data_IF_684483730150
#
_entry.id   IF_684483730150
#
_cell.length_a   1.000
_cell.length_b   1.000
_cell.length_c   1.000
_cell.angle_alpha   90.00
_cell.angle_beta   90.00
_cell.angle_gamma   90.00
#
_symmetry.space_group_name_H-M   'P 1'
#
loop_
_entity.id
_entity.type
_entity.pdbx_description
1 polymer ?
#
# COMPACT_ATOMS: atom_id res chain seq x y z
N UNK A 1 17.67 -11.84 10.95
CA UNK A 1 16.49 -10.63 10.83
C UNK A 1 16.31 -9.98 9.76
N UNK A 2 15.54 -10.05 8.53
CA UNK A 2 16.15 -9.09 7.56
C UNK A 2 14.93 -7.97 7.40
N UNK A 3 15.22 -6.83 7.38
CA UNK A 3 15.48 -5.35 7.82
C UNK A 3 14.18 -4.91 6.64
N UNK A 4 13.19 -5.06 6.68
CA UNK A 4 12.07 -4.01 5.78
C UNK A 4 11.78 -2.64 6.71
N UNK A 5 12.35 -1.72 7.32
CA UNK A 5 11.55 -0.87 8.16
C UNK A 5 10.81 0.06 7.39
N UNK A 6 9.64 0.59 8.29
CA UNK A 6 9.09 1.47 8.37
C UNK A 6 9.50 1.93 9.67
N UNK A 7 10.58 3.07 9.87
CA UNK A 7 10.94 3.73 10.91
C UNK A 7 10.44 5.03 10.57
N UNK A 8 10.56 5.99 11.99
CA UNK A 8 10.27 7.54 11.50
C UNK A 8 11.04 8.22 10.53
N UNK A 9 11.79 7.65 9.70
CA UNK A 9 12.43 8.21 8.26
C UNK A 9 12.56 6.88 7.30
N UNK A 10 12.49 6.82 6.72
CA UNK A 10 12.88 5.83 5.23
C UNK A 10 14.09 6.39 5.25
N UNK A 11 15.18 5.57 5.21
CA UNK A 11 16.53 6.18 4.57
C UNK A 11 16.27 5.17 3.70
N UNK A 12 16.06 6.07 2.35
CA UNK A 12 16.03 5.50 0.95
C UNK A 12 18.00 4.92 0.44
N UNK A 13 18.81 5.90 0.99
CA UNK A 13 20.07 5.71 1.15
C UNK A 13 20.61 4.43 1.15
N UNK A 14 20.36 4.20 2.81
CA UNK A 14 20.53 2.82 3.48
C UNK A 14 19.47 2.14 2.39
N UNK A 15 18.59 2.03 2.62
CA UNK A 15 17.82 0.69 1.39
C UNK A 15 18.96 0.47 -0.14
N UNK A 16 18.94 1.78 -0.67
CA UNK A 16 19.64 1.32 -2.38
C UNK A 16 21.08 0.77 -1.43
N UNK A 17 21.91 1.59 -0.95
CA UNK A 17 23.05 0.54 -0.86
C UNK A 17 22.64 -0.48 -0.25
N UNK A 18 22.10 -1.32 0.46
CA UNK A 18 22.23 -2.68 0.92
C UNK A 18 21.28 -3.34 -0.54
N UNK A 19 20.26 -2.54 -1.24
CA UNK A 19 20.09 -3.21 -2.49
C UNK A 19 21.24 -3.35 -3.65
N UNK A 20 22.27 -2.53 -3.63
CA UNK A 20 23.74 -2.87 -4.25
C UNK A 20 24.17 -3.65 -3.98
N UNK A 21 24.87 -3.71 -2.92
CA UNK A 21 25.45 -5.12 -2.25
C UNK A 21 24.88 -6.32 -2.38
N UNK A 22 23.24 -6.12 -2.04
CA UNK A 22 22.69 -7.89 -2.74
C UNK A 22 22.71 -8.18 -3.90
N UNK A 23 22.65 -6.95 -4.68
CA UNK A 23 22.72 -7.39 -6.64
C UNK A 23 23.94 -7.02 -7.38
N UNK A 24 25.31 -7.63 -6.46
CA UNK A 24 25.62 -7.76 -7.51
C UNK A 24 26.05 -8.36 -8.94
N UNK A 25 26.36 -7.81 -10.11
CA UNK A 25 25.60 -7.75 -11.34
C UNK A 25 25.99 -9.14 -11.97
N UNK A 26 24.73 -10.15 -11.95
CA UNK A 26 24.19 -11.12 -12.63
C UNK A 26 23.66 -10.71 -13.61
N UNK A 27 24.43 -10.07 -14.86
CA UNK A 27 24.18 -10.50 -16.14
C UNK A 27 22.55 -10.01 -16.47
N UNK A 28 22.39 -8.57 -16.32
CA UNK A 28 20.82 -8.29 -16.67
C UNK A 28 21.05 -8.38 -18.51
N UNK A 29 20.58 -9.19 -18.97
CA UNK A 29 19.86 -9.61 -20.66
C UNK A 29 19.18 -8.58 -20.48
N UNK A 30 19.43 -7.08 -21.51
CA UNK A 30 18.50 -5.78 -22.12
C UNK A 30 17.70 -6.83 -23.52
N UNK A 31 16.39 -7.41 -22.45
CA UNK A 31 15.77 -7.42 -23.82
C UNK A 31 14.98 -6.22 -24.30
N UNK A 32 15.48 -5.90 -25.59
CA UNK A 32 14.68 -4.71 -26.30
C UNK A 32 13.27 -4.72 -26.37
N UNK A 33 12.41 -5.10 -25.30
CA UNK A 33 10.79 -5.27 -26.03
C UNK A 33 10.47 -4.16 -26.98
N UNK A 34 10.28 -4.21 -28.44
CA UNK A 34 10.02 -3.21 -29.40
C UNK A 34 9.14 -2.42 -29.07
N UNK A 35 9.35 -1.07 -28.66
CA UNK A 35 8.02 -0.29 -29.18
C UNK A 35 7.24 -0.11 -29.85
N UNK A 36 5.72 -0.55 -29.93
CA UNK A 36 4.77 -0.21 -30.90
C UNK A 36 4.77 -0.64 -32.34
N UNK A 37 3.90 -2.05 -32.40
CA UNK A 37 3.29 -2.11 -33.38
C UNK A 37 1.81 -2.69 -33.44
N UNK A 38 1.26 -3.03 -31.77
CA UNK A 38 0.09 -3.69 -32.30
C UNK A 38 -0.52 -3.57 -31.07
N UNK A 39 -0.84 -2.33 -31.29
CA UNK A 39 -2.25 -1.43 -30.41
C UNK A 39 -2.98 -1.39 -31.84
N UNK A 40 -3.38 -2.04 -32.62
CA UNK A 40 -4.40 -2.04 -34.04
C UNK A 40 -5.66 -2.37 -33.25
N UNK A 41 -6.78 -1.62 -33.10
CA UNK A 41 -7.84 -2.04 -33.13
C UNK A 41 -8.77 -1.28 -31.81
N UNK A 42 -8.27 -1.07 -30.91
CA UNK A 42 -9.03 0.04 -29.96
C UNK A 42 -8.90 1.72 -30.31
N UNK A 43 -9.55 2.31 -31.24
CA UNK A 43 -9.57 3.77 -30.97
C UNK A 43 -10.18 4.10 -29.26
N UNK A 44 -8.91 4.61 -28.75
CA UNK A 44 -9.37 5.44 -27.42
C UNK A 44 -9.84 6.72 -27.74
N UNK A 45 -11.22 6.76 -27.96
CA UNK A 45 -11.94 7.89 -28.17
C UNK A 45 -11.47 8.80 -26.59
N UNK A 46 -10.52 9.94 -26.81
CA UNK A 46 -10.96 10.84 -25.76
C UNK A 46 -12.43 11.54 -26.05
N UNK A 47 -13.09 11.54 -25.11
CA UNK A 47 -14.93 11.63 -24.97
C UNK A 47 -14.42 13.19 -25.99
N UNK A 48 -15.07 13.49 -26.80
CA UNK A 48 -15.09 15.07 -27.09
C UNK A 48 -16.50 15.54 -25.94
N UNK A 49 -15.56 17.03 -25.49
CA UNK A 49 -16.60 17.64 -24.40
C UNK A 49 -18.17 17.82 -24.49
N UNK A 50 -18.89 16.79 -24.37
CA UNK A 50 -20.22 16.67 -23.94
C UNK A 50 -19.68 17.08 -22.39
N UNK A 51 -20.97 17.72 -22.00
CA UNK A 51 -20.84 17.74 -20.43
C UNK A 51 -21.45 16.23 -19.88
N UNK A 52 -20.58 15.34 -20.14
CA UNK A 52 -20.99 14.13 -18.74
C UNK A 52 -21.36 14.84 -17.82
N UNK A 53 -22.26 14.11 -17.35
CA UNK A 53 -22.65 14.62 -15.52
C UNK A 53 -21.36 14.49 -14.57
N UNK A 54 -20.47 15.13 -14.43
CA UNK A 54 -19.70 14.38 -13.80
C UNK A 54 -20.10 13.75 -12.11
N UNK A 55 -19.44 13.58 -11.12
CA UNK A 55 -19.93 13.17 -9.80
C UNK A 55 -19.99 14.58 -9.39
N UNK A 56 -20.89 14.59 -8.42
CA UNK A 56 -21.20 15.68 -7.42
C UNK A 56 -20.22 15.75 -6.51
N UNK A 57 -19.60 15.58 -6.15
CA UNK A 57 -18.34 15.52 -5.64
C UNK A 57 -16.98 15.32 -5.97
N UNK A 58 -15.94 15.31 -5.31
CA UNK A 58 -14.57 15.14 -5.97
C UNK A 58 -13.73 15.18 -4.17
N UNK A 59 -12.80 14.23 -4.34
CA UNK A 59 -11.98 14.27 -3.01
C UNK A 59 -10.72 14.73 -3.84
N UNK A 60 -10.03 15.51 -3.42
CA UNK A 60 -8.79 15.75 -3.44
C UNK A 60 -7.52 15.13 -2.43
N UNK A 61 -6.76 14.72 -3.33
CA UNK A 61 -5.37 14.41 -2.82
C UNK A 61 -4.41 15.45 -2.84
N UNK A 62 -3.77 16.11 -1.85
CA UNK A 62 -2.52 16.98 -2.11
C UNK A 62 -1.27 16.34 -1.39
N UNK A 63 -0.73 16.85 -2.75
CA UNK A 63 1.02 16.79 -2.60
C UNK A 63 1.54 18.14 -2.09
N UNK A 64 2.42 18.30 -1.35
CA UNK A 64 3.44 20.04 -0.80
C UNK A 64 4.67 19.37 -0.43
N UNK A 65 5.17 20.65 -0.27
CA UNK A 65 7.04 20.39 0.04
C UNK A 65 6.82 20.07 1.40
N UNK A 66 7.55 19.50 1.89
CA UNK A 66 7.58 19.26 3.69
C UNK A 66 7.93 20.27 3.98
N UNK A 67 8.69 21.27 3.64
CA UNK A 67 8.74 22.75 4.62
C UNK A 67 7.69 23.84 4.47
N UNK A 68 7.27 23.41 3.07
CA UNK A 68 5.67 24.41 3.08
C UNK A 68 4.43 23.39 2.94
N UNK A 69 4.08 22.66 3.97
CA UNK A 69 3.29 22.18 3.92
C UNK A 69 1.72 22.39 3.60
N UNK A 70 1.35 23.59 3.54
CA UNK A 70 0.43 24.89 3.27
C UNK A 70 -0.04 25.00 1.83
N UNK A 71 1.43 24.62 0.88
CA UNK A 71 1.43 24.87 -0.62
C UNK A 71 1.41 23.92 -1.09
N UNK A 72 0.26 23.27 -1.68
CA UNK A 72 0.03 22.06 -2.71
C UNK A 72 1.20 22.50 -3.78
N UNK A 73 1.30 21.41 -4.21
CA UNK A 73 2.19 21.62 -5.72
C UNK A 73 1.90 20.82 -6.51
N UNK A 74 0.96 19.96 -6.14
CA UNK A 74 0.45 18.63 -6.92
C UNK A 74 -0.67 17.89 -6.17
N UNK A 75 -1.70 17.77 -7.23
CA UNK A 75 -3.07 17.53 -6.70
C UNK A 75 -3.88 16.16 -7.32
N UNK A 76 -4.14 15.51 -7.02
CA UNK A 76 -4.95 14.31 -7.59
C UNK A 76 -6.01 14.01 -7.04
N UNK A 77 -6.90 14.06 -8.12
CA UNK A 77 -8.96 14.38 -7.97
C UNK A 77 -9.49 13.05 -8.07
N UNK A 78 -10.31 12.78 -7.09
CA UNK A 78 -10.96 11.09 -7.07
C UNK A 78 -12.26 11.57 -7.11
N UNK A 79 -13.10 10.56 -7.82
CA UNK A 79 -14.67 11.13 -7.99
C UNK A 79 -15.34 10.37 -6.62
N UNK A 80 -16.02 10.77 -5.92
CA UNK A 80 -16.86 10.39 -4.70
C UNK A 80 -17.76 9.83 -5.41
N UNK A 81 -18.02 8.48 -5.22
CA UNK A 81 -19.96 7.93 -5.26
C UNK A 81 -20.17 8.10 -4.22
N UNK A 82 -19.46 8.04 -2.32
CA UNK A 82 -19.95 7.43 -1.73
C UNK A 82 -18.80 7.73 -0.13
N UNK A 83 -19.45 8.30 0.53
CA UNK A 83 -18.35 8.29 1.91
C UNK A 83 -19.06 7.04 2.72
N UNK A 84 -18.11 5.88 3.06
CA UNK A 84 -18.72 4.75 3.63
C UNK A 84 -18.22 5.52 5.21
N UNK A 85 -17.41 5.64 5.90
CA UNK A 85 -16.93 6.05 6.79
C UNK A 85 -15.57 7.12 6.75
N UNK A 86 -15.66 8.39 7.87
CA UNK A 86 -14.63 9.42 8.48
C UNK A 86 -15.02 9.36 9.56
N UNK A 87 -13.52 9.01 10.14
CA UNK A 87 -13.41 9.10 11.58
C UNK A 87 -11.89 9.18 11.70
N UNK A 88 -12.02 9.95 13.23
CA UNK A 88 -10.50 10.28 13.62
C UNK A 88 -10.03 9.04 14.77
N UNK A 89 -8.86 9.06 14.62
CA UNK A 89 -8.14 8.05 16.25
C UNK A 89 -7.38 9.03 16.77
N UNK A 90 -6.69 8.81 17.73
CA UNK A 90 -5.59 9.24 18.22
C UNK A 90 -4.48 9.69 17.37
N UNK A 91 -4.40 8.82 15.84
CA UNK A 91 -3.00 9.03 15.63
C UNK A 91 -3.29 9.60 14.46
N UNK A 92 -4.11 9.87 13.49
CA UNK A 92 -4.73 10.38 12.22
C UNK A 92 -6.12 10.21 11.61
N UNK A 93 -6.26 11.05 10.83
CA UNK A 93 -7.73 11.11 9.75
C UNK A 93 -7.79 10.04 9.41
N UNK A 94 -9.08 9.02 9.43
CA UNK A 94 -9.44 7.82 8.43
C UNK A 94 -10.69 7.83 7.65
N UNK A 95 -10.58 7.74 6.35
CA UNK A 95 -11.34 7.76 5.56
C UNK A 95 -11.45 6.51 4.55
N UNK A 96 -12.87 5.65 4.28
CA UNK A 96 -13.12 5.35 3.42
C UNK A 96 -14.45 6.07 2.69
N UNK A 97 -13.86 5.40 0.98
CA UNK A 97 -15.21 6.56 -0.09
C UNK A 97 -15.00 5.73 -0.91
N UNK A 98 -16.04 5.32 -2.00
CA UNK A 98 -16.29 4.93 -2.65
C UNK A 98 -16.01 5.60 -3.97
N UNK A 99 -15.53 5.12 -4.96
CA UNK A 99 -14.97 5.50 -6.46
C UNK A 99 -15.35 4.79 -7.56
N UNK A 100 -15.98 5.44 -8.46
CA UNK A 100 -16.86 4.23 -9.70
C UNK A 100 -15.19 3.63 -10.67
N UNK A 101 -13.90 4.07 -10.41
CA UNK A 101 -13.08 3.76 -11.02
C UNK A 101 -11.87 2.76 -10.05
N UNK A 102 -11.84 2.75 -8.82
CA UNK A 102 -10.93 2.21 -8.10
C UNK A 102 -11.83 1.31 -7.36
N UNK A 103 -13.21 1.64 -7.18
CA UNK A 103 -13.76 0.67 -6.10
C UNK A 103 -13.87 1.64 -4.43
N UNK A 104 -13.76 0.39 -3.17
CA UNK A 104 -13.59 1.36 -2.02
C UNK A 104 -12.12 2.05 -2.14
N UNK A 105 -11.67 2.85 -1.60
CA UNK A 105 -10.16 3.50 -1.30
C UNK A 105 -10.29 4.02 0.37
N UNK A 106 -9.30 3.50 1.04
CA UNK A 106 -8.48 4.28 1.94
C UNK A 106 -7.96 5.06 1.92
N UNK A 107 -7.93 6.16 2.88
CA UNK A 107 -7.44 7.37 3.05
C UNK A 107 -6.75 7.54 4.64
N UNK A 108 -5.79 8.24 4.53
CA UNK A 108 -4.98 8.10 5.82
C UNK A 108 -4.43 10.06 5.74
N UNK A 109 -5.04 10.38 6.91
CA UNK A 109 -4.66 12.37 6.72
C UNK A 109 -5.23 12.87 5.27
N UNK A 110 -5.76 12.27 4.47
CA UNK A 110 -5.89 12.76 3.01
C UNK A 110 -5.22 12.15 2.02
N UNK A 111 -4.17 11.34 2.40
CA UNK A 111 -3.40 10.78 1.46
C UNK A 111 -4.34 9.16 1.15
N UNK A 112 -3.80 8.91 0.06
CA UNK A 112 -4.44 7.25 -0.57
C UNK A 112 -2.94 6.25 -0.09
N UNK A 113 -3.96 5.45 0.54
CA UNK A 113 -3.11 4.08 1.17
C UNK A 113 -3.74 2.86 0.15
N UNK A 114 -4.39 2.50 -0.01
CA UNK A 114 -4.77 1.69 -0.69
C UNK A 114 -6.86 1.56 -1.43
N UNK A 115 -6.57 1.01 -2.82
CA UNK A 115 -8.21 0.57 -3.39
C UNK A 115 -8.32 -0.61 -3.47
N UNK A 116 -9.56 -1.10 -3.93
CA UNK A 116 -9.92 -2.63 -4.03
C UNK A 116 -9.41 -3.10 -5.65
N UNK A 117 -9.25 -1.98 -6.35
CA UNK A 117 -8.91 -2.56 -7.89
C UNK A 117 -7.60 -2.78 -7.92
N UNK A 118 -6.73 -1.71 -6.84
CA UNK A 118 -5.50 -2.19 -8.01
C UNK A 118 -4.33 -2.25 -6.67
N UNK A 119 -4.81 -2.30 -5.59
CA UNK A 119 -3.82 -3.00 -4.44
C UNK A 119 -2.84 -4.33 -4.29
N UNK A 120 -3.27 -4.75 -5.36
CA UNK A 120 -2.46 -6.07 -5.83
C UNK A 120 -1.25 -5.40 -6.27
N UNK A 121 -1.14 -4.52 -6.88
CA UNK A 121 0.16 -4.02 -8.13
C UNK A 121 1.20 -3.74 -6.32
N UNK A 122 0.46 -2.72 -5.74
CA UNK A 122 1.18 -2.50 -4.51
C UNK A 122 1.46 -3.54 -3.45
N UNK A 123 0.60 -4.38 -3.13
CA UNK A 123 0.94 -6.08 -1.92
C UNK A 123 1.32 -6.79 -2.54
N UNK A 124 1.37 -7.10 -3.73
CA UNK A 124 2.19 -8.64 -4.03
C UNK A 124 4.00 -7.88 -4.20
N UNK A 125 4.04 -6.39 -5.10
CA UNK A 125 5.58 -5.76 -5.05
C UNK A 125 6.30 -6.01 -3.85
N UNK A 126 5.21 -5.37 -2.59
CA UNK A 126 5.75 -5.63 -1.35
C UNK A 126 6.25 -6.91 -0.79
N UNK A 127 5.28 -7.93 -1.13
CA UNK A 127 5.39 -9.29 -0.26
C UNK A 127 6.70 -10.15 -1.02
N UNK A 128 5.65 -10.45 -2.76
CA UNK A 128 6.69 -11.50 -3.29
C UNK A 128 8.52 -11.00 -3.74
N UNK A 129 7.95 -9.83 -3.55
CA UNK A 129 9.73 -9.61 -4.12
C UNK A 129 10.89 -9.79 -3.03
N UNK A 130 10.70 -9.58 -1.97
CA UNK A 130 11.79 -9.74 -0.93
C UNK A 130 11.74 -11.00 -0.12
N UNK A 131 10.31 -12.12 -0.18
CA UNK A 131 10.20 -13.28 0.29
C UNK A 131 11.27 -14.06 -1.09
N UNK A 132 10.87 -13.86 -2.30
CA UNK A 132 11.81 -14.94 -3.07
C UNK A 132 12.79 -14.68 -3.13
N UNK A 133 13.43 -13.72 -2.90
CA UNK A 133 14.91 -12.72 -3.09
C UNK A 133 15.64 -13.46 -1.54
N UNK A 134 14.95 -13.60 -0.59
CA UNK A 134 14.87 -14.27 0.75
C UNK A 134 14.93 -15.54 0.43
N UNK A 135 14.66 -16.18 -0.32
CA UNK A 135 14.39 -18.05 -0.79
C UNK A 135 13.42 -19.30 -0.02
N UNK A 136 13.72 -18.67 1.20
CA UNK A 136 12.99 -19.67 2.36
C UNK A 136 12.47 -18.44 3.85
N UNK A 137 11.74 -17.70 3.82
CA UNK A 137 11.39 -17.05 4.52
C UNK A 137 10.37 -17.82 5.60
N UNK A 138 10.50 -17.63 7.00
CA UNK A 138 9.61 -19.00 7.81
C UNK A 138 9.42 -17.82 8.83
N UNK A 139 9.51 -16.65 9.35
CA UNK A 139 8.98 -16.01 10.04
C UNK A 139 9.36 -14.41 9.60
N UNK A 140 8.02 -13.67 9.25
CA UNK A 140 8.12 -12.01 8.60
C UNK A 140 7.69 -11.39 9.73
N UNK A 141 8.09 -10.31 9.83
CA UNK A 141 7.57 -9.15 10.82
C UNK A 141 7.15 -8.03 9.22
N UNK A 142 5.64 -7.79 9.74
CA UNK A 142 5.30 -6.34 8.90
C UNK A 142 4.94 -5.23 9.95
N UNK A 143 5.63 -4.17 9.77
CA UNK A 143 5.12 -2.98 10.28
C UNK A 143 4.09 -2.59 9.74
N UNK A 144 3.80 -1.45 10.32
CA UNK A 144 2.24 -1.17 9.53
C UNK A 144 1.55 -1.92 9.00
N UNK A 145 0.67 -1.56 7.65
CA UNK A 145 -0.37 -2.62 6.61
C UNK A 145 -1.39 -2.49 7.64
N UNK A 146 -2.12 -1.67 8.14
CA UNK A 146 -3.64 -2.39 9.00
C UNK A 146 -4.68 -1.96 7.81
N UNK A 147 -3.96 -2.31 6.62
CA UNK A 147 -5.73 -2.55 5.68
C UNK A 147 -5.58 -4.33 5.96
N UNK A 148 -4.75 -4.95 5.92
CA UNK A 148 -4.12 -6.67 5.65
C UNK A 148 -3.83 -6.98 4.85
N UNK A 149 -3.67 -6.15 3.69
CA UNK A 149 -3.27 -6.84 2.20
C UNK A 149 -2.07 -7.27 2.00
N UNK A 150 -0.93 -6.69 2.46
CA UNK A 150 0.54 -7.20 2.89
C UNK A 150 0.39 -8.59 3.45
N UNK A 151 -0.21 -8.73 4.51
CA UNK A 151 -0.34 -9.77 5.43
C UNK A 151 -0.68 -11.13 4.46
N UNK A 152 -2.04 -10.60 3.73
CA UNK A 152 -2.60 -11.41 2.80
C UNK A 152 -1.47 -12.15 1.55
N UNK A 153 -0.56 -11.52 1.41
CA UNK A 153 0.27 -11.70 0.53
C UNK A 153 1.17 -12.35 0.59
N UNK A 154 2.11 -12.00 2.10
CA UNK A 154 2.61 -12.75 2.66
C UNK A 154 2.37 -14.17 2.93
N UNK A 155 1.26 -14.51 3.59
CA UNK A 155 0.77 -15.58 3.92
C UNK A 155 0.45 -16.61 2.57
N UNK A 156 0.63 -15.96 1.42
CA UNK A 156 0.48 -17.11 0.38
C UNK A 156 1.67 -18.13 0.40
N UNK A 157 3.00 -17.55 0.70
CA UNK A 157 3.72 -18.52 0.72
C UNK A 157 4.01 -19.05 1.86
N UNK A 158 3.98 -20.67 1.22
CA UNK A 158 3.33 -21.53 2.47
C UNK A 158 4.72 -22.46 3.45
N UNK A 159 5.77 -21.71 3.28
CA UNK A 159 6.74 -22.07 4.00
C UNK A 159 7.15 -20.87 5.29
N UNK A 160 6.01 -19.85 5.26
CA UNK A 160 5.75 -18.72 6.07
C UNK A 160 5.21 -19.44 7.81
N UNK A 161 5.44 -19.69 8.34
CA UNK A 161 5.11 -20.40 9.56
C UNK A 161 4.47 -19.00 10.83
N UNK A 162 4.63 -17.76 10.48
CA UNK A 162 4.70 -17.01 11.09
C UNK A 162 4.65 -15.51 10.62
N UNK A 163 3.64 -14.86 11.52
CA UNK A 163 3.60 -13.17 11.05
C UNK A 163 3.50 -12.25 12.08
N UNK A 164 4.61 -11.65 12.28
CA UNK A 164 4.04 -10.41 13.17
C UNK A 164 3.68 -9.37 12.66
N UNK A 165 2.55 -8.92 12.57
CA UNK A 165 2.16 -7.21 12.04
C UNK A 165 2.14 -6.58 13.47
N UNK A 166 2.78 -5.63 12.76
CA UNK A 166 2.55 -4.38 14.21
C UNK A 166 2.13 -2.90 13.38
N UNK A 167 0.96 -3.05 14.13
CA UNK A 167 -0.05 -1.70 13.89
C UNK A 167 -0.23 -0.84 14.72
N UNK A 168 0.47 0.54 14.62
CA UNK A 168 0.24 1.74 15.53
C UNK A 168 -1.06 2.44 15.51
N UNK A 169 -1.74 2.30 14.89
CA UNK A 169 -3.39 2.50 15.24
C UNK A 169 -4.17 1.35 14.75
N UNK A 170 -5.03 1.10 15.78
CA UNK A 170 -6.21 -0.45 15.91
C UNK A 170 -7.28 0.09 15.11
N UNK A 171 -7.89 1.34 15.17
CA UNK A 171 -8.62 1.96 14.48
C UNK A 171 -8.40 1.85 12.83
N UNK A 172 -7.24 1.60 12.32
CA UNK A 172 -7.38 1.13 10.86
C UNK A 172 -7.41 0.04 10.25
N UNK A 173 -7.19 -1.71 11.49
CA UNK A 173 -7.78 -2.25 11.08
C UNK A 173 -8.84 -2.47 11.58
N UNK A 174 -9.94 -2.02 12.60
CA UNK A 174 -11.11 -1.93 12.65
C UNK A 174 -12.05 -1.56 11.55
N UNK A 175 -11.43 -0.34 10.72
CA UNK A 175 -12.25 0.56 9.47
C UNK A 175 -11.81 -0.57 8.79
N UNK A 176 -10.65 -1.47 8.18
CA UNK A 176 -10.54 -2.11 7.10
C UNK A 176 -11.49 -3.43 7.30
N UNK A 177 -11.04 -4.26 8.43
CA UNK A 177 -12.20 -5.01 8.52
C UNK A 177 -13.64 -4.62 8.13
N UNK A 178 -14.17 -3.69 8.40
CA UNK A 178 -15.70 -3.43 8.21
C UNK A 178 -15.83 -3.16 6.67
N UNK A 179 -14.71 -2.27 5.96
CA UNK A 179 -15.47 -0.80 4.82
C UNK A 179 -14.28 -2.14 3.65
N UNK A 180 -13.12 -2.79 3.42
CA UNK A 180 -12.21 -3.35 3.10
C UNK A 180 -11.68 -5.00 2.91
N UNK A 181 -13.05 -5.65 3.26
CA UNK A 181 -13.03 -7.17 3.69
C UNK A 181 -12.34 -7.97 2.20
N UNK A 182 -12.69 -7.65 1.55
CA UNK A 182 -11.25 -8.57 0.40
C UNK A 182 -9.45 -8.18 0.75
N UNK A 183 -9.40 -6.79 1.18
CA UNK A 183 -8.05 -6.54 1.48
C UNK A 183 -7.70 -7.08 3.43
N UNK A 184 -8.65 -6.54 3.71
CA UNK A 184 -8.60 -7.36 5.06
C UNK A 184 -8.64 -9.23 5.49
N UNK A 185 -8.96 -9.72 4.72
CA UNK A 185 -9.14 -10.87 5.08
C UNK A 185 -8.56 -12.34 5.50
N UNK A 186 -7.35 -11.57 5.44
CA UNK A 186 -6.50 -11.98 6.16
C UNK A 186 -5.86 -11.71 7.77
N UNK A 187 -6.21 -10.82 8.17
CA UNK A 187 -6.07 -9.87 9.63
C UNK A 187 -6.39 -11.02 10.67
N UNK A 188 -7.44 -12.13 10.25
CA UNK A 188 -7.52 -12.98 11.31
C UNK A 188 -6.68 -14.30 11.01
N UNK A 189 -6.04 -14.54 10.22
CA UNK A 189 -5.30 -15.59 9.84
C UNK A 189 -4.58 -16.46 11.18
N UNK A 190 -4.24 -17.64 11.37
CA UNK A 190 -3.84 -18.53 12.52
C UNK A 190 -2.42 -18.19 12.59
N UNK A 191 -1.97 -18.31 11.80
CA UNK A 191 -0.23 -17.72 11.93
C UNK A 191 0.07 -16.17 11.69
N UNK A 192 -0.96 -15.14 11.38
CA UNK A 192 -0.81 -13.86 11.93
C UNK A 192 -0.85 -13.71 13.74
N UNK A 193 -0.08 -12.58 13.91
CA UNK A 193 0.00 -11.87 15.37
C UNK A 193 0.08 -10.76 14.98
N UNK A 194 -0.92 -9.86 15.70
CA UNK A 194 -1.35 -8.06 15.74
C UNK A 194 -1.10 -8.22 16.99
N UNK A 195 -0.15 -7.10 16.85
CA UNK A 195 0.62 -6.34 18.20
C UNK A 195 0.48 -4.53 17.91
N UNK A 196 -0.67 -4.11 18.49
CA UNK A 196 -1.37 -2.77 18.59
C UNK A 196 -0.48 -1.99 19.40
N UNK A 197 1.10 -1.55 18.85
CA UNK A 197 1.97 -0.74 19.48
C UNK A 197 2.91 -0.09 17.56
N UNK A 198 4.07 1.49 18.88
CA UNK A 198 4.62 1.47 17.92
C UNK A 198 5.92 0.54 17.66
N UNK A 199 5.81 0.26 15.96
CA UNK A 199 6.63 -0.09 15.61
C UNK A 199 8.39 0.00 15.68
N UNK A 200 8.79 0.67 15.89
CA UNK A 200 10.17 1.04 16.31
C UNK A 200 10.25 0.29 17.83
N UNK A 201 9.20 0.87 18.83
CA UNK A 201 9.46 -0.09 20.06
C UNK A 201 9.50 -1.26 19.70
N UNK A 202 8.31 -1.59 19.36
CA UNK A 202 8.56 -3.42 19.04
C UNK A 202 9.77 -3.98 18.83
N UNK A 203 10.14 -3.29 17.11
CA UNK A 203 11.61 -4.09 16.99
C UNK A 203 12.66 -3.48 17.95
N UNK A 204 12.60 -2.90 18.59
CA UNK A 204 13.30 -2.47 19.77
C UNK A 204 13.39 -3.47 21.22
N UNK A 205 12.69 -3.60 21.44
CA UNK A 205 12.56 -4.92 22.55
C UNK A 205 12.77 -6.63 21.98
N UNK A 206 12.33 -6.69 20.61
CA UNK A 206 12.64 -8.14 19.82
C UNK A 206 13.93 -8.70 19.76
N UNK A 207 14.98 -7.27 19.82
CA UNK A 207 16.29 -7.83 19.99
C UNK A 207 16.83 -8.80 21.13
#
# INVERSE_FOLDING_TARGET
MDYFTCGSRIDIDAAIAHFEQSLSPQKVVKSRHARGSELAGREWAVPSHGRAKGPTSWFTEYYGDREEPKRPLLGYQYAVERELVRTRSPFQEILVMENPVYGRMLFLDGLVMTTERDEFVYHEMLAHVPMIVHGNPRRVLIVGGGDGGLLREVLRHPRVELVDMVEIDPKVVEVSRQHLPGIACALDEPRARLHFEDGAQFVRRAR
#
